data_IF_048866807911
#
_entry.id   IF_048866807911
#
_cell.length_a   1.000
_cell.length_b   1.000
_cell.length_c   1.000
_cell.angle_alpha   90.00
_cell.angle_beta   90.00
_cell.angle_gamma   90.00
#
_symmetry.space_group_name_H-M   'P 1'
#
loop_
_entity.id
_entity.type
_entity.pdbx_description
1 polymer ?
#
# COMPACT_ATOMS: atom_id res chain seq x y z
N UNK A 1 -16.89 41.19 3.14
CA UNK A 1 -17.99 41.20 2.84
C UNK A 1 -17.78 39.81 1.54
N UNK A 2 -17.58 39.07 1.55
CA UNK A 2 -17.39 38.00 0.74
C UNK A 2 -18.94 37.61 0.40
N UNK A 3 -19.14 37.85 -0.72
CA UNK A 3 -20.23 37.57 -1.55
C UNK A 3 -20.46 35.99 -1.62
N UNK A 4 -21.31 35.39 -1.16
CA UNK A 4 -21.61 33.86 -1.38
C UNK A 4 -21.80 34.00 -2.95
N UNK A 5 -21.20 33.02 -3.21
CA UNK A 5 -21.19 32.61 -4.62
C UNK A 5 -22.70 31.50 -4.86
N UNK A 6 -24.15 32.45 -5.35
CA UNK A 6 -24.78 31.37 -5.77
C UNK A 6 -25.02 30.45 -6.78
N UNK A 7 -24.85 29.38 -6.52
CA UNK A 7 -24.70 28.78 -8.21
C UNK A 7 -26.21 27.63 -7.91
N UNK A 8 -27.17 27.93 -8.68
CA UNK A 8 -28.43 27.04 -8.41
C UNK A 8 -28.30 25.81 -9.18
N UNK A 9 -28.00 25.06 -9.75
CA UNK A 9 -28.14 23.78 -9.99
C UNK A 9 -26.90 23.17 -10.79
N UNK A 10 -25.97 22.33 -10.04
CA UNK A 10 -25.08 21.81 -11.11
C UNK A 10 -26.15 20.61 -11.66
N UNK A 11 -25.98 20.54 -13.24
CA UNK A 11 -26.85 19.32 -14.36
C UNK A 11 -26.57 18.28 -13.88
N UNK A 12 -27.74 17.45 -14.36
CA UNK A 12 -27.01 15.84 -14.14
C UNK A 12 -26.17 15.67 -15.06
N UNK A 13 -24.90 14.72 -14.97
CA UNK A 13 -23.42 14.51 -16.01
C UNK A 13 -22.96 15.78 -15.97
N UNK A 14 -23.05 16.77 -15.38
CA UNK A 14 -22.19 18.19 -15.64
C UNK A 14 -20.91 17.93 -15.97
N UNK A 15 -20.37 17.87 -15.14
CA UNK A 15 -19.07 16.62 -15.40
C UNK A 15 -18.45 15.19 -15.29
N UNK A 16 -19.17 14.68 -16.10
CA UNK A 16 -18.86 13.03 -15.78
C UNK A 16 -18.14 12.88 -16.67
N UNK A 17 -17.29 11.67 -16.96
CA UNK A 17 -16.06 11.42 -17.66
C UNK A 17 -14.89 12.80 -17.97
N UNK A 18 -15.22 13.68 -16.45
CA UNK A 18 -14.18 14.47 -17.35
C UNK A 18 -13.13 14.54 -16.19
N UNK A 19 -11.28 14.57 -16.91
CA UNK A 19 -10.53 14.10 -16.14
C UNK A 19 -9.86 16.03 -15.63
N UNK A 20 -9.73 16.28 -14.86
CA UNK A 20 -9.14 17.11 -14.19
C UNK A 20 -7.91 16.98 -13.40
N UNK A 21 -6.82 18.74 -12.37
CA UNK A 21 -5.75 18.03 -11.61
C UNK A 21 -7.00 17.92 -10.50
N UNK A 22 -7.58 19.01 -10.54
CA UNK A 22 -8.52 19.49 -9.45
C UNK A 22 -9.48 20.11 -9.64
N UNK A 23 -10.44 19.94 -8.39
CA UNK A 23 -11.67 20.87 -8.20
C UNK A 23 -12.14 20.92 -7.10
N UNK A 24 -12.69 22.07 -7.25
CA UNK A 24 -12.84 22.65 -5.58
C UNK A 24 -13.97 23.91 -5.95
N UNK A 25 -15.04 23.30 -5.06
CA UNK A 25 -16.44 24.19 -4.71
C UNK A 25 -16.25 24.76 -3.17
N UNK A 26 -15.91 26.32 -3.32
CA UNK A 26 -15.78 26.65 -2.06
C UNK A 26 -16.60 27.91 -1.62
N UNK A 27 -17.21 28.11 -0.42
CA UNK A 27 -18.27 29.27 -0.39
C UNK A 27 -18.96 29.50 -0.81
N UNK A 28 -19.85 28.86 -1.50
CA UNK A 28 -20.92 28.25 -2.51
C UNK A 28 -22.46 28.13 -1.53
N UNK A 29 -23.22 28.58 -2.33
CA UNK A 29 -24.75 27.99 -2.11
C UNK A 29 -25.26 27.37 -3.28
N UNK A 30 -25.63 26.30 -2.85
CA UNK A 30 -26.27 25.29 -4.71
C UNK A 30 -27.72 25.07 -4.02
N UNK A 31 -27.91 25.11 -5.00
CA UNK A 31 -29.95 24.55 -4.74
C UNK A 31 -30.03 22.77 -5.09
N UNK A 32 -28.97 22.52 -5.99
CA UNK A 32 -28.91 21.35 -6.02
C UNK A 32 -27.67 20.59 -6.72
N UNK A 33 -26.80 19.65 -6.49
CA UNK A 33 -26.20 18.65 -7.00
C UNK A 33 -27.10 17.61 -7.83
N UNK A 34 -27.12 17.54 -9.25
CA UNK A 34 -28.26 16.49 -9.44
C UNK A 34 -27.10 15.29 -9.57
N UNK A 35 -28.55 14.19 -9.98
CA UNK A 35 -27.57 12.38 -10.24
C UNK A 35 -27.01 12.58 -11.32
N UNK A 36 -25.46 11.73 -10.77
CA UNK A 36 -24.27 11.31 -11.24
C UNK A 36 -23.48 12.70 -12.00
N UNK A 37 -23.73 13.21 -11.60
CA UNK A 37 -22.89 15.01 -11.61
C UNK A 37 -21.45 14.87 -11.63
N UNK A 38 -20.98 13.79 -10.99
CA UNK A 38 -19.30 13.68 -11.20
C UNK A 38 -19.18 12.25 -11.60
N UNK A 39 -20.27 11.48 -12.15
CA UNK A 39 -19.97 10.38 -12.34
C UNK A 39 -18.52 10.12 -13.35
N UNK A 40 -17.96 9.01 -13.03
CA UNK A 40 -16.77 8.66 -14.17
C UNK A 40 -16.01 9.39 -13.93
N UNK A 41 -15.90 11.12 -13.70
CA UNK A 41 -14.79 11.51 -13.34
C UNK A 41 -13.26 11.21 -13.01
N UNK A 42 -11.99 11.89 -13.52
CA UNK A 42 -10.92 11.30 -12.77
C UNK A 42 -10.30 12.94 -12.17
N UNK A 43 -10.01 13.02 -10.94
CA UNK A 43 -9.54 13.82 -10.31
C UNK A 43 -8.23 13.81 -9.25
N UNK A 44 -7.17 14.54 -9.32
CA UNK A 44 -6.08 14.32 -8.53
C UNK A 44 -6.80 14.65 -6.59
N UNK A 45 -7.72 16.56 -6.79
CA UNK A 45 -8.19 16.24 -5.95
C UNK A 45 -9.37 16.96 -6.09
N UNK A 46 -10.79 17.00 -5.23
CA UNK A 46 -11.32 17.28 -5.34
C UNK A 46 -11.85 17.60 -3.56
N UNK A 47 -12.39 18.87 -3.65
CA UNK A 47 -12.60 19.91 -2.37
C UNK A 47 -13.77 20.50 -2.14
N UNK A 48 -14.28 20.36 -1.42
CA UNK A 48 -15.87 20.66 -1.07
C UNK A 48 -16.17 21.42 0.29
N UNK A 49 -15.41 22.80 0.52
CA UNK A 49 -15.51 23.25 1.61
C UNK A 49 -15.98 24.78 1.78
N UNK A 50 -16.85 24.57 3.09
CA UNK A 50 -18.04 26.13 3.29
C UNK A 50 -18.86 26.09 2.59
N UNK A 51 -19.76 24.74 2.09
CA UNK A 51 -20.67 25.00 1.30
C UNK A 51 -22.00 24.28 1.53
N UNK A 52 -23.00 25.13 1.23
CA UNK A 52 -24.67 24.83 1.48
C UNK A 52 -24.99 24.18 0.47
N UNK A 53 -25.35 22.94 0.32
CA UNK A 53 -25.73 22.36 -0.66
C UNK A 53 -27.32 21.97 0.03
N UNK A 54 -28.72 22.43 -0.87
CA UNK A 54 -29.88 21.89 0.16
C UNK A 54 -30.11 20.15 -0.67
N UNK A 55 -30.20 20.07 -2.01
CA UNK A 55 -29.94 18.67 -2.60
C UNK A 55 -29.16 18.40 -3.25
N UNK A 56 -29.24 16.54 -2.55
CA UNK A 56 -28.02 15.64 -3.60
C UNK A 56 -28.60 14.74 -4.05
N UNK A 57 -28.57 14.64 -5.76
CA UNK A 57 -29.19 13.69 -6.25
C UNK A 57 -28.65 12.22 -5.96
N UNK A 58 -28.57 11.25 -6.56
CA UNK A 58 -28.27 9.89 -6.87
C UNK A 58 -27.08 9.47 -7.50
N UNK A 59 -26.14 8.65 -6.25
CA UNK A 59 -25.04 8.97 -6.95
C UNK A 59 -23.66 9.75 -7.90
N UNK A 60 -23.95 10.96 -7.16
CA UNK A 60 -23.36 12.40 -7.24
C UNK A 60 -21.46 11.55 -8.27
N UNK A 61 -20.93 10.77 -7.59
CA UNK A 61 -19.66 10.20 -7.42
C UNK A 61 -19.55 9.13 -7.81
N UNK A 62 -20.29 8.24 -9.09
CA UNK A 62 -20.31 7.06 -9.31
C UNK A 62 -19.44 6.88 -9.73
N UNK A 63 -18.20 5.65 -9.35
CA UNK A 63 -17.49 5.32 -10.18
C UNK A 63 -16.10 6.33 -10.18
N UNK A 64 -16.04 7.64 -9.75
CA UNK A 64 -15.38 8.84 -9.57
C UNK A 64 -13.64 8.06 -9.04
N UNK A 65 -12.72 8.48 -10.32
CA UNK A 65 -11.35 8.57 -9.53
C UNK A 65 -10.88 9.64 -8.89
N UNK A 66 -11.12 9.70 -7.58
CA UNK A 66 -9.96 10.97 -6.76
C UNK A 66 -9.56 10.66 -6.31
N UNK A 67 -8.34 10.84 -6.22
CA UNK A 67 -7.12 10.33 -5.31
C UNK A 67 -7.52 11.06 -4.17
N UNK A 68 -7.92 12.18 -3.63
CA UNK A 68 -8.07 12.79 -2.75
C UNK A 68 -9.62 13.74 -2.74
N UNK A 69 -10.52 12.95 -1.86
CA UNK A 69 -11.98 13.69 -2.27
C UNK A 69 -12.12 14.44 -0.61
N UNK A 70 -12.13 15.51 -0.29
CA UNK A 70 -12.41 16.10 0.83
C UNK A 70 -13.80 17.53 0.74
N UNK A 71 -14.70 16.58 1.73
CA UNK A 71 -16.23 17.05 2.18
C UNK A 71 -16.14 17.95 3.62
N UNK A 72 -15.78 19.78 3.62
CA UNK A 72 -15.76 19.56 5.08
C UNK A 72 -16.33 21.19 5.21
N UNK A 73 -16.99 20.89 6.80
CA UNK A 73 -17.51 22.40 6.87
C UNK A 73 -18.45 22.49 6.07
N UNK A 74 -19.28 21.29 5.48
CA UNK A 74 -20.43 21.96 4.63
C UNK A 74 -21.93 21.31 5.30
N UNK A 75 -23.21 22.15 4.62
CA UNK A 75 -24.28 21.83 5.34
C UNK A 75 -25.22 21.31 4.46
N UNK A 76 -25.22 20.23 4.37
CA UNK A 76 -26.27 19.12 3.43
C UNK A 76 -27.39 18.53 3.80
N UNK A 77 -28.65 19.62 2.96
CA UNK A 77 -29.97 19.63 4.23
C UNK A 77 -30.56 18.02 3.60
N UNK A 78 -30.67 17.46 2.10
CA UNK A 78 -31.42 16.58 2.20
C UNK A 78 -30.90 15.78 0.84
N UNK A 79 -31.04 14.54 0.37
CA UNK A 79 -30.61 13.47 -1.03
C UNK A 79 -30.40 12.32 -0.71
N UNK A 80 -29.73 11.56 -1.47
CA UNK A 80 -29.84 9.91 -1.79
C UNK A 80 -28.02 9.76 -1.43
N UNK A 81 -27.58 10.04 0.38
CA UNK A 81 -26.59 9.79 0.66
C UNK A 81 -26.33 8.50 0.93
N UNK A 82 -27.16 7.45 0.59
CA UNK A 82 -27.11 6.04 0.91
C UNK A 82 -25.89 5.61 -0.26
N UNK A 83 -26.07 6.42 -1.55
CA UNK A 83 -25.32 6.11 -2.88
C UNK A 83 -24.47 7.65 -2.72
N UNK A 84 -23.85 7.93 -1.86
CA UNK A 84 -23.08 9.11 -1.96
C UNK A 84 -21.43 8.80 -2.49
N UNK A 85 -21.17 7.74 -2.34
CA UNK A 85 -20.01 7.18 -2.42
C UNK A 85 -19.56 5.95 -3.00
N UNK A 86 -20.96 5.60 -4.21
CA UNK A 86 -21.09 4.50 -4.50
C UNK A 86 -20.01 4.18 -5.42
N UNK A 87 -19.09 3.29 -5.40
CA UNK A 87 -17.93 2.86 -6.42
C UNK A 87 -17.14 3.92 -5.94
N UNK A 88 -16.80 4.97 -5.51
CA UNK A 88 -15.75 5.55 -5.88
C UNK A 88 -14.60 5.29 -4.97
N UNK A 89 -13.48 5.36 -6.52
CA UNK A 89 -12.22 5.27 -6.20
C UNK A 89 -11.29 5.67 -5.56
N UNK A 90 -11.28 6.24 -4.20
CA UNK A 90 -9.93 7.25 -3.61
C UNK A 90 -9.55 6.92 -2.68
N UNK A 91 -7.86 7.32 -3.06
CA UNK A 91 -7.18 7.03 -1.98
C UNK A 91 -7.02 7.31 -0.70
N UNK A 92 -8.24 8.84 -0.66
CA UNK A 92 -8.40 9.19 0.67
C UNK A 92 -9.61 9.82 0.55
N UNK A 93 -10.76 10.08 1.50
CA UNK A 93 -11.54 10.76 1.55
C UNK A 93 -11.93 11.35 3.05
N UNK A 94 -12.33 12.52 3.22
CA UNK A 94 -11.74 13.37 4.01
C UNK A 94 -13.52 13.84 4.43
N UNK A 95 -14.09 13.15 5.08
CA UNK A 95 -15.80 14.13 4.97
C UNK A 95 -16.28 14.76 7.24
N UNK A 96 -15.45 15.71 6.94
CA UNK A 96 -15.33 16.22 9.04
C UNK A 96 -16.46 17.87 8.97
N UNK A 97 -16.56 17.96 10.00
CA UNK A 97 -17.23 18.86 10.46
C UNK A 97 -18.50 19.37 9.58
N UNK A 98 -18.97 18.46 9.12
CA UNK A 98 -20.34 18.37 8.28
C UNK A 98 -21.84 18.45 9.36
N UNK A 99 -22.70 19.16 8.26
CA UNK A 99 -23.89 19.11 9.03
C UNK A 99 -24.89 18.03 7.67
N UNK A 100 -25.77 17.35 7.99
CA UNK A 100 -26.28 16.41 6.94
C UNK A 100 -27.37 16.34 7.36
N UNK A 101 -28.71 16.37 6.31
CA UNK A 101 -30.13 15.70 6.60
C UNK A 101 -30.32 14.39 6.37
N UNK A 102 -30.05 13.97 7.62
CA UNK A 102 -30.07 12.76 8.39
C UNK A 102 -31.21 11.62 8.14
N UNK A 103 -31.22 10.35 7.81
CA UNK A 103 -32.85 10.01 7.33
C UNK A 103 -32.77 9.03 8.22
N UNK A 104 -33.84 9.09 9.34
CA UNK A 104 -34.39 8.33 10.45
C UNK A 104 -34.15 6.96 10.37
N UNK A 105 -34.87 6.20 9.38
CA UNK A 105 -34.53 4.99 9.68
C UNK A 105 -33.40 4.47 8.62
N UNK A 106 -32.49 5.41 8.28
CA UNK A 106 -30.88 4.70 7.17
C UNK A 106 -30.12 4.95 7.88
N UNK A 107 -29.80 3.31 9.27
CA UNK A 107 -29.20 3.51 10.09
C UNK A 107 -27.59 3.12 9.45
N UNK A 108 -27.43 2.69 8.66
CA UNK A 108 -26.01 2.40 8.12
C UNK A 108 -25.14 3.50 7.61
N UNK A 109 -26.06 4.16 6.63
CA UNK A 109 -25.71 5.66 5.65
C UNK A 109 -25.36 6.55 7.10
N UNK A 110 -26.27 6.50 8.15
CA UNK A 110 -26.15 7.48 9.34
C UNK A 110 -24.57 7.37 9.98
N UNK A 111 -24.43 5.84 10.16
CA UNK A 111 -23.45 5.01 10.87
C UNK A 111 -22.37 5.24 10.30
N UNK A 112 -22.22 5.40 9.04
CA UNK A 112 -20.82 5.80 7.86
C UNK A 112 -20.62 7.27 8.38
N UNK A 113 -21.91 8.25 8.44
CA UNK A 113 -21.17 9.44 8.31
C UNK A 113 -21.04 10.16 9.52
N UNK A 114 -21.58 9.35 10.28
CA UNK A 114 -21.99 10.24 11.86
C UNK A 114 -20.88 9.16 12.81
N UNK A 115 -20.12 8.11 12.81
CA UNK A 115 -19.66 7.58 13.69
C UNK A 115 -18.16 7.93 13.42
N UNK A 116 -17.75 8.70 14.26
CA UNK A 116 -16.08 8.80 15.08
C UNK A 116 -15.39 7.85 14.95
N UNK A 117 -15.08 7.09 13.71
CA UNK A 117 -13.77 6.05 13.92
C UNK A 117 -12.56 6.14 15.10
N UNK A 118 -12.14 5.22 15.35
CA UNK A 118 -11.02 5.67 16.62
C UNK A 118 -9.77 5.49 15.51
N UNK A 119 -9.94 5.08 14.74
CA UNK A 119 -8.63 4.76 13.95
C UNK A 119 -8.39 5.83 12.62
N UNK A 120 -7.17 6.31 12.61
CA UNK A 120 -6.54 6.94 11.11
C UNK A 120 -6.85 6.13 9.93
N UNK A 121 -8.28 6.41 9.45
CA UNK A 121 -8.15 5.70 8.18
C UNK A 121 -8.16 6.20 7.21
N UNK A 122 -8.23 6.18 5.81
CA UNK A 122 -7.92 6.51 4.79
C UNK A 122 -8.91 7.25 4.50
N UNK A 123 -10.64 6.68 4.68
CA UNK A 123 -11.76 7.22 4.80
C UNK A 123 -12.26 7.51 6.03
N UNK A 124 -12.22 9.09 6.48
CA UNK A 124 -12.14 9.43 7.42
C UNK A 124 -13.26 10.39 8.01
N UNK A 125 -14.42 9.90 8.50
CA UNK A 125 -15.10 10.56 8.84
C UNK A 125 -15.21 10.92 10.64
N UNK A 126 -15.04 12.39 10.76
CA UNK A 126 -15.04 12.88 12.28
C UNK A 126 -16.06 14.31 12.34
N UNK A 127 -16.27 14.37 13.68
CA UNK A 127 -17.20 16.06 14.09
C UNK A 127 -18.47 16.01 12.71
N UNK A 128 -19.15 15.26 12.61
CA UNK A 128 -19.98 15.29 11.51
C UNK A 128 -21.32 15.33 12.25
N UNK A 129 -22.84 15.94 12.11
CA UNK A 129 -24.11 15.90 12.86
C UNK A 129 -25.11 16.01 11.60
N UNK A 130 -26.18 15.60 12.56
CA UNK A 130 -27.44 16.13 11.74
C UNK A 130 -27.86 17.58 12.14
N UNK A 131 -28.64 17.88 11.20
CA UNK A 131 -29.24 19.23 10.95
C UNK A 131 -30.51 19.29 12.01
N UNK A 132 -31.01 17.90 12.50
CA UNK A 132 -31.89 18.32 13.13
C UNK A 132 -31.98 16.99 14.63
N UNK A 133 -31.23 17.51 15.72
CA UNK A 133 -30.92 16.83 17.00
C UNK A 133 -32.44 15.70 17.24
N UNK A 134 -33.06 15.36 16.54
CA UNK A 134 -33.62 14.08 16.62
C UNK A 134 -33.41 13.27 17.53
N UNK A 135 -33.68 12.94 18.70
CA UNK A 135 -33.26 11.55 19.35
C UNK A 135 -33.47 10.38 19.06
N UNK A 136 -33.78 10.31 17.50
CA UNK A 136 -34.68 8.97 17.05
C UNK A 136 -33.63 8.96 15.71
N UNK A 137 -32.69 9.30 15.44
CA UNK A 137 -31.68 8.93 14.15
C UNK A 137 -31.18 7.56 14.35
N UNK A 138 -31.68 6.51 13.56
CA UNK A 138 -31.03 5.16 14.08
C UNK A 138 -29.56 5.43 13.18
N UNK A 139 -28.64 5.09 14.09
CA UNK A 139 -27.34 4.57 14.02
C UNK A 139 -26.93 3.22 14.35
N UNK A 140 -26.93 2.59 13.35
CA UNK A 140 -26.86 1.00 13.52
C UNK A 140 -26.30 0.33 12.07
N UNK A 141 -24.69 -0.20 12.38
CA UNK A 141 -23.92 -1.09 11.51
C UNK A 141 -24.37 -2.27 11.61
N UNK A 142 -24.55 -3.00 10.06
CA UNK A 142 -24.89 -4.04 9.73
C UNK A 142 -23.89 -5.17 10.44
N UNK A 143 -23.69 -6.13 11.32
CA UNK A 143 -22.77 -7.06 12.24
C UNK A 143 -23.52 -7.89 11.12
N UNK A 144 -22.30 -8.83 10.98
CA UNK A 144 -22.53 -10.33 10.63
C UNK A 144 -20.90 -11.19 10.62
N UNK A 145 -20.99 -12.24 10.66
CA UNK A 145 -19.97 -13.63 10.81
C UNK A 145 -19.82 -14.62 9.66
N UNK A 146 -18.85 -14.60 8.77
CA UNK A 146 -18.50 -15.56 7.83
C UNK A 146 -17.40 -16.19 7.95
N UNK A 147 -17.46 -17.79 8.73
CA UNK A 147 -16.84 -18.60 9.13
C UNK A 147 -16.11 -17.71 10.54
N UNK A 148 -14.64 -17.79 10.84
CA UNK A 148 -14.15 -17.11 11.48
C UNK A 148 -14.02 -15.68 11.88
N UNK A 149 -14.82 -14.63 11.09
CA UNK A 149 -14.57 -13.30 10.83
C UNK A 149 -15.51 -12.72 11.28
N UNK A 150 -15.76 -11.48 11.98
CA UNK A 150 -17.04 -10.73 12.39
C UNK A 150 -16.70 -9.57 11.53
N UNK A 151 -17.12 -9.48 11.39
CA UNK A 151 -17.71 -8.37 10.33
C UNK A 151 -18.28 -7.32 10.41
N UNK A 152 -18.43 -5.51 10.57
CA UNK A 152 -19.47 -4.86 10.40
C UNK A 152 -19.14 -3.75 9.45
N UNK A 153 -20.28 -3.47 8.85
CA UNK A 153 -21.00 -2.94 7.75
C UNK A 153 -21.19 -1.75 7.92
N UNK A 154 -20.57 -0.79 7.06
CA UNK A 154 -21.41 0.77 7.49
C UNK A 154 -20.79 1.35 6.24
N UNK A 155 -22.23 0.88 4.85
CA UNK A 155 -22.46 1.22 3.28
C UNK A 155 -21.15 0.73 2.87
N UNK A 156 -20.47 1.62 2.18
CA UNK A 156 -19.07 1.75 1.70
C UNK A 156 -18.06 0.70 2.18
N UNK A 157 -18.07 0.95 3.01
CA UNK A 157 -17.19 0.40 4.24
C UNK A 157 -17.62 -0.92 5.07
N UNK A 158 -16.61 -1.70 5.01
CA UNK A 158 -16.71 -2.96 5.85
C UNK A 158 -15.37 -3.29 6.80
N UNK A 159 -15.78 -3.29 7.86
CA UNK A 159 -14.24 -3.45 8.71
C UNK A 159 -14.27 -5.31 9.23
N UNK A 160 -13.53 -6.03 9.42
CA UNK A 160 -13.72 -7.49 10.03
C UNK A 160 -12.49 -7.61 10.95
N UNK A 161 -12.89 -8.82 11.39
CA UNK A 161 -11.76 -9.39 12.62
C UNK A 161 -11.56 -10.15 12.86
N UNK A 162 -11.04 -11.33 13.11
CA UNK A 162 -11.13 -12.84 12.82
C UNK A 162 -10.81 -12.85 14.57
N UNK A 163 -11.92 -13.83 14.67
CA UNK A 163 -12.14 -14.21 16.11
C UNK A 163 -11.37 -15.97 16.59
N UNK A 164 -10.94 -16.64 15.70
CA UNK A 164 -10.44 -17.67 16.12
C UNK A 164 -9.31 -17.87 15.51
N UNK A 165 -8.19 -18.98 15.73
CA UNK A 165 -6.67 -18.87 15.00
C UNK A 165 -6.77 -20.29 14.64
N UNK A 166 -7.71 -21.11 14.80
CA UNK A 166 -7.37 -22.69 13.43
C UNK A 166 -7.39 -22.91 12.23
N UNK A 167 -8.07 -21.92 11.16
CA UNK A 167 -8.73 -22.20 10.07
C UNK A 167 -8.21 -21.21 8.94
N UNK A 168 -8.07 -21.82 8.21
CA UNK A 168 -7.69 -20.71 6.80
C UNK A 168 -8.43 -19.80 6.13
N UNK A 169 -8.16 -18.74 6.83
CA UNK A 169 -9.81 -17.96 6.49
C UNK A 169 -10.07 -17.31 4.73
N UNK A 170 -10.98 -17.38 4.27
CA UNK A 170 -11.10 -17.15 3.16
C UNK A 170 -11.74 -15.74 2.83
N UNK A 171 -11.31 -14.63 2.51
CA UNK A 171 -12.34 -13.12 2.68
C UNK A 171 -13.41 -13.24 2.18
N UNK A 172 -14.03 -12.51 3.41
CA UNK A 172 -15.69 -12.29 3.28
C UNK A 172 -16.41 -11.63 2.02
N UNK A 173 -17.19 -11.92 1.15
CA UNK A 173 -18.19 -11.49 -0.12
C UNK A 173 -18.90 -10.50 0.73
N UNK A 174 -18.49 -9.19 -0.08
CA UNK A 174 -19.41 -8.20 0.17
C UNK A 174 -19.63 -7.11 -0.78
N UNK A 175 -20.44 -6.20 -0.75
CA UNK A 175 -20.70 -4.85 -2.17
C UNK A 175 -20.17 -3.82 -1.70
N UNK A 176 -19.24 -4.34 -0.51
CA UNK A 176 -18.80 -2.60 0.06
C UNK A 176 -17.75 -2.32 -0.79
N UNK A 177 -16.96 -1.04 -1.07
CA UNK A 177 -16.01 -0.71 -1.76
C UNK A 177 -14.63 -0.61 -0.84
N UNK A 178 -14.76 -0.25 0.26
CA UNK A 178 -13.50 -0.66 0.88
C UNK A 178 -13.54 -1.60 2.07
N UNK A 179 -12.27 -2.40 2.15
CA UNK A 179 -12.63 -3.18 3.22
C UNK A 179 -11.33 -3.46 4.17
N UNK A 180 -11.33 -3.33 5.54
CA UNK A 180 -10.40 -3.50 6.44
C UNK A 180 -10.71 -5.16 6.89
N UNK A 181 -9.47 -5.67 7.03
CA UNK A 181 -9.51 -7.10 7.90
C UNK A 181 -8.09 -7.47 8.85
N UNK A 182 -8.08 -7.31 9.72
CA UNK A 182 -7.05 -7.81 10.39
C UNK A 182 -7.36 -8.31 11.84
N UNK A 183 -6.31 -8.86 12.58
CA UNK A 183 -6.05 -9.15 13.55
C UNK A 183 -6.27 -11.14 13.40
N UNK A 184 -5.20 -11.33 12.78
CA UNK A 184 -5.68 -12.69 12.24
C UNK A 184 -4.63 -13.63 12.31
N UNK A 185 -4.73 -15.09 12.77
CA UNK A 185 -3.57 -15.81 12.83
C UNK A 185 -3.14 -15.96 11.38
N UNK A 186 -4.12 -16.69 10.66
CA UNK A 186 -3.84 -17.06 8.77
C UNK A 186 -4.85 -16.57 8.23
N UNK A 187 -4.48 -15.61 7.33
CA UNK A 187 -5.18 -14.65 6.34
C UNK A 187 -4.74 -15.30 5.11
N UNK A 188 -5.29 -16.10 4.12
CA UNK A 188 -5.38 -16.57 2.92
C UNK A 188 -6.43 -15.47 2.00
N UNK A 189 -5.99 -14.95 1.45
CA UNK A 189 -6.57 -13.83 0.28
C UNK A 189 -6.95 -14.43 -1.03
N UNK A 190 -7.78 -15.19 -1.26
CA UNK A 190 -8.76 -15.04 -2.53
C UNK A 190 -9.72 -14.74 -2.71
N UNK A 191 -9.58 -13.66 -3.58
CA UNK A 191 -10.39 -12.50 -3.81
C UNK A 191 -11.73 -13.63 -4.89
N UNK A 192 -12.84 -13.45 -5.16
CA UNK A 192 -13.82 -13.62 -6.06
C UNK A 192 -13.83 -12.61 -7.38
N UNK A 193 -13.91 -13.28 -8.79
CA UNK A 193 -13.87 -12.37 -9.64
C UNK A 193 -15.02 -10.97 -9.63
N UNK A 194 -15.72 -11.05 -8.85
CA UNK A 194 -16.73 -10.44 -8.16
C UNK A 194 -17.09 -9.44 -7.50
N UNK A 195 -15.98 -9.28 -7.34
CA UNK A 195 -15.69 -8.51 -5.92
C UNK A 195 -15.20 -6.86 -6.27
N UNK A 196 -16.16 -6.19 -5.54
CA UNK A 196 -16.68 -4.89 -5.64
C UNK A 196 -15.67 -3.98 -4.69
N UNK A 197 -14.56 -4.42 -4.14
CA UNK A 197 -13.32 -3.64 -3.23
C UNK A 197 -12.25 -3.25 -4.27
N UNK A 198 -12.63 -1.78 -4.02
CA UNK A 198 -11.45 -0.90 -4.78
C UNK A 198 -10.66 -0.63 -3.84
N UNK A 199 -10.22 -0.61 -2.33
CA UNK A 199 -9.47 -0.29 -1.54
C UNK A 199 -9.32 -1.93 -0.43
N UNK A 200 -8.23 -2.18 -0.17
CA UNK A 200 -8.24 -2.96 0.56
C UNK A 200 -7.06 -2.82 1.55
N UNK A 201 -7.66 -3.29 2.91
CA UNK A 201 -6.22 -2.67 4.08
C UNK A 201 -6.44 -4.37 4.59
N UNK A 202 -5.18 -4.69 5.28
CA UNK A 202 -4.63 -5.46 5.87
C UNK A 202 -3.70 -5.14 7.00
N UNK A 203 -4.07 -6.14 8.15
CA UNK A 203 -3.67 -5.35 9.61
C UNK A 203 -3.03 -6.52 10.10
N UNK A 204 -2.06 -6.58 10.30
CA UNK A 204 -1.28 -7.58 12.06
C UNK A 204 -1.94 -9.08 11.55
N UNK A 205 -1.59 -9.68 10.66
CA UNK A 205 -1.21 -10.86 9.86
C UNK A 205 -0.58 -11.56 10.10
N UNK A 206 -0.40 -12.78 11.14
CA UNK A 206 0.48 -13.64 11.49
C UNK A 206 1.07 -14.25 10.37
N UNK A 207 0.63 -14.83 9.49
CA UNK A 207 0.57 -15.02 8.40
C UNK A 207 -0.49 -15.26 7.20
N UNK A 208 0.29 -14.08 6.18
CA UNK A 208 -0.84 -13.50 4.93
C UNK A 208 -0.37 -14.79 4.03
N UNK A 209 -1.30 -15.04 2.91
CA UNK A 209 -1.09 -15.80 1.74
C UNK A 209 -1.88 -14.78 0.30
N UNK A 210 -1.08 -14.43 -0.48
CA UNK A 210 -1.74 -13.43 -1.69
C UNK A 210 -1.91 -14.85 -2.82
N UNK A 211 -3.24 -14.79 -2.96
CA UNK A 211 -3.62 -16.01 -3.85
C UNK A 211 -4.04 -15.06 -5.35
N UNK A 212 -5.15 -14.20 -4.50
CA UNK A 212 -5.53 -13.89 -5.82
C UNK A 212 -6.33 -12.60 -5.40
N UNK A 213 -6.05 -11.01 -5.97
CA UNK A 213 -6.44 -9.96 -5.52
C UNK A 213 -8.05 -9.82 -5.91
N UNK A 214 -8.99 -8.64 -5.64
CA UNK A 214 -9.88 -8.36 -5.98
C UNK A 214 -9.54 -7.16 -7.75
N UNK A 215 -10.32 -7.95 -8.80
CA UNK A 215 -10.05 -7.26 -9.88
C UNK A 215 -10.26 -6.12 -10.16
N UNK A 216 -10.70 -4.85 -9.22
CA UNK A 216 -11.32 -3.35 -9.26
C UNK A 216 -9.94 -2.91 -8.15
N UNK A 217 -9.17 -3.69 -7.77
CA UNK A 217 -8.27 -3.02 -6.44
C UNK A 217 -7.52 -2.02 -6.81
N UNK A 218 -7.55 -0.61 -7.03
CA UNK A 218 -6.77 0.71 -7.15
C UNK A 218 -5.96 0.48 -5.79
N UNK A 219 -6.05 0.36 -3.90
CA UNK A 219 -5.12 0.62 -2.88
C UNK A 219 -5.01 -1.04 -2.67
N UNK A 220 -4.11 -0.62 -2.43
CA UNK A 220 -3.93 -2.34 -1.24
C UNK A 220 -2.75 -1.56 -0.24
N UNK A 221 -2.83 -1.54 0.70
CA UNK A 221 -2.37 -1.59 1.76
C UNK A 221 -1.91 -2.34 3.28
N UNK A 222 -0.53 -3.15 3.37
CA UNK A 222 -0.84 -3.99 4.62
C UNK A 222 0.21 -3.43 5.42
N UNK A 223 -0.38 -3.93 6.80
CA UNK A 223 0.83 -3.57 8.12
C UNK A 223 1.01 -4.21 9.14
N UNK A 224 2.11 -4.66 9.65
CA UNK A 224 2.28 -5.42 10.28
C UNK A 224 1.98 -6.91 10.45
N UNK A 225 2.08 -7.57 9.22
CA UNK A 225 1.95 -8.45 8.86
C UNK A 225 2.90 -9.28 8.05
N UNK A 226 2.87 -10.96 8.44
CA UNK A 226 3.92 -11.60 7.64
C UNK A 226 3.66 -12.24 6.48
N UNK A 227 3.46 -11.64 5.41
CA UNK A 227 3.40 -12.33 3.75
C UNK A 227 4.08 -13.43 3.43
N UNK A 228 3.78 -14.60 4.11
CA UNK A 228 4.51 -15.98 3.65
C UNK A 228 4.78 -16.11 2.32
N UNK A 229 3.50 -16.03 1.28
CA UNK A 229 3.95 -15.80 -0.14
C UNK A 229 2.41 -14.81 -0.57
N UNK A 230 3.34 -14.43 -1.61
CA UNK A 230 2.54 -13.16 -2.68
C UNK A 230 3.00 -14.36 -4.00
N UNK A 231 1.50 -15.14 -4.29
CA UNK A 231 1.46 -16.49 -5.34
C UNK A 231 1.81 -16.25 -6.62
N UNK A 232 1.60 -17.05 -7.46
CA UNK A 232 1.52 -16.77 -9.03
C UNK A 232 0.02 -16.32 -9.54
N UNK A 233 0.39 -15.24 -10.38
CA UNK A 233 -0.51 -14.35 -10.21
C UNK A 233 -1.90 -13.81 -9.65
N UNK A 234 -0.99 -13.24 -8.63
CA UNK A 234 -2.22 -12.63 -7.22
C UNK A 234 -2.11 -11.49 -8.04
N UNK A 235 -1.62 -10.95 -8.66
CA UNK A 235 -1.38 -9.18 -9.18
C UNK A 235 -1.92 -9.09 -10.27
N UNK A 236 -1.90 -10.23 -11.36
CA UNK A 236 -1.98 -10.54 -12.68
C UNK A 236 -3.61 -9.74 -13.22
N UNK A 237 -2.69 -8.91 -14.28
CA UNK A 237 -3.26 -7.78 -14.88
C UNK A 237 -4.25 -7.08 -14.44
N UNK A 238 -3.73 -6.39 -13.01
CA UNK A 238 -4.23 -5.50 -11.82
C UNK A 238 -3.76 -3.88 -12.55
N UNK A 239 -4.58 -2.75 -12.76
CA UNK A 239 -4.26 -1.60 -12.28
C UNK A 239 -4.54 -0.76 -11.09
N UNK A 240 -3.18 -0.85 -10.17
CA UNK A 240 -3.31 -0.65 -9.27
C UNK A 240 -2.45 0.98 -8.95
N UNK A 241 -2.83 2.11 -8.43
CA UNK A 241 -2.73 3.43 -7.99
C UNK A 241 -1.67 3.42 -6.90
N UNK A 242 -1.98 2.03 -6.05
CA UNK A 242 -1.39 2.46 -4.86
C UNK A 242 -1.32 1.16 -4.03
N UNK A 243 0.16 0.27 -3.56
CA UNK A 243 0.58 -0.34 -2.71
C UNK A 243 1.64 -0.23 -2.05
N UNK A 244 1.12 -0.18 -0.60
CA UNK A 244 1.98 0.50 0.37
C UNK A 244 2.11 -0.83 1.60
N UNK A 245 3.21 -1.71 1.40
CA UNK A 245 3.19 -2.45 2.70
C UNK A 245 4.56 -1.80 3.58
N UNK A 246 4.00 -1.45 5.43
CA UNK A 246 4.51 -1.42 6.21
C UNK A 246 4.75 -2.24 7.47
N UNK A 247 6.10 -2.05 8.12
CA UNK A 247 6.20 -3.25 9.27
C UNK A 247 6.24 -4.81 8.12
N UNK A 248 6.16 -5.07 7.51
CA UNK A 248 5.92 -6.51 6.48
C UNK A 248 7.21 -7.00 6.60
N UNK A 249 6.89 -8.59 6.44
CA UNK A 249 7.79 -9.47 5.87
C UNK A 249 7.54 -10.33 5.22
N UNK A 250 7.89 -10.30 3.68
CA UNK A 250 7.26 -11.11 2.63
C UNK A 250 9.09 -12.04 2.17
N UNK A 251 7.86 -13.37 2.78
CA UNK A 251 8.85 -14.13 2.42
C UNK A 251 9.33 -14.99 0.97
N UNK A 252 8.13 -14.95 0.05
CA UNK A 252 8.29 -15.12 -1.21
C UNK A 252 7.44 -14.47 -1.98
N UNK A 253 7.56 -13.93 -2.93
CA UNK A 253 7.04 -13.18 -3.95
C UNK A 253 7.28 -14.68 -5.44
N UNK A 254 6.37 -14.98 -5.81
CA UNK A 254 6.40 -16.32 -6.58
C UNK A 254 6.46 -15.58 -8.00
N UNK A 255 6.59 -16.56 -9.18
CA UNK A 255 7.15 -16.49 -10.83
C UNK A 255 5.47 -15.89 -11.04
N UNK A 256 5.66 -15.11 -11.98
CA UNK A 256 4.51 -14.12 -12.58
C UNK A 256 3.48 -13.59 -11.72
N UNK A 257 3.95 -13.58 -10.38
CA UNK A 257 2.77 -12.88 -9.01
C UNK A 257 2.30 -11.78 -9.91
N UNK A 258 2.97 -10.50 -10.24
CA UNK A 258 2.51 -9.37 -11.03
C UNK A 258 2.55 -9.45 -12.28
N UNK A 259 2.48 -10.42 -13.38
CA UNK A 259 2.06 -10.12 -14.39
C UNK A 259 1.17 -9.78 -15.45
N UNK A 260 1.70 -8.75 -16.19
CA UNK A 260 0.94 -7.70 -16.62
C UNK A 260 0.21 -6.61 -15.50
N UNK A 261 0.56 -6.48 -14.75
CA UNK A 261 0.10 -5.73 -13.65
C UNK A 261 0.73 -4.11 -14.11
N UNK A 262 -0.13 -3.40 -14.15
CA UNK A 262 0.71 -1.70 -13.47
C UNK A 262 0.24 -0.90 -12.07
N UNK A 263 1.40 -0.59 -11.70
CA UNK A 263 1.59 -0.31 -10.61
C UNK A 263 2.21 1.76 -10.47
N UNK A 264 1.50 2.88 -10.54
CA UNK A 264 1.48 3.61 -9.71
C UNK A 264 2.61 4.04 -8.97
N UNK A 265 2.40 3.32 -8.27
CA UNK A 265 3.26 3.80 -6.53
C UNK A 265 3.67 2.30 -5.60
N UNK A 266 4.18 1.90 -5.36
CA UNK A 266 4.59 0.47 -4.81
C UNK A 266 5.37 1.21 -3.51
N UNK A 267 4.98 1.34 -2.87
CA UNK A 267 5.43 1.76 -1.20
C UNK A 267 6.02 0.87 -0.34
N UNK A 268 7.17 0.73 0.32
CA UNK A 268 8.13 -0.40 1.06
C UNK A 268 8.56 0.27 2.44
N UNK A 269 8.37 0.32 3.43
CA UNK A 269 8.83 0.38 5.09
C UNK A 269 9.08 0.25 5.92
N UNK A 270 10.08 -0.14 6.47
CA UNK A 270 10.31 -1.18 7.83
C UNK A 270 9.97 -2.41 7.26
N UNK A 271 10.31 -3.44 6.52
CA UNK A 271 9.88 -4.09 5.64
C UNK A 271 11.18 -5.11 5.25
N UNK A 272 11.16 -6.21 5.15
CA UNK A 272 11.76 -7.24 4.07
C UNK A 272 11.45 -8.21 3.37
N UNK A 273 12.19 -7.99 2.27
CA UNK A 273 11.92 -8.81 0.69
C UNK A 273 12.97 -10.08 1.20
N UNK A 274 12.23 -11.42 1.80
CA UNK A 274 13.63 -12.61 1.36
C UNK A 274 14.14 -12.89 0.37
N UNK A 275 12.65 -13.44 -0.60
CA UNK A 275 12.92 -13.55 -2.14
C UNK A 275 11.99 -13.50 -3.01
N UNK A 276 12.71 -13.07 -4.08
CA UNK A 276 11.61 -12.57 -5.53
C UNK A 276 12.46 -13.11 -6.51
N UNK A 277 11.43 -14.32 -6.87
CA UNK A 277 11.72 -15.51 -8.16
C UNK A 277 11.66 -14.73 -9.15
N UNK A 278 12.34 -15.80 -10.08
CA UNK A 278 12.90 -15.27 -11.81
C UNK A 278 11.44 -15.00 -12.41
N UNK A 279 11.47 -13.83 -13.00
CA UNK A 279 9.83 -13.38 -13.62
C UNK A 279 8.89 -12.79 -13.04
N UNK A 280 8.85 -13.04 -11.39
CA UNK A 280 7.53 -12.32 -10.65
C UNK A 280 7.23 -10.94 -11.21
N UNK A 281 7.60 -9.94 -11.87
CA UNK A 281 7.38 -9.27 -12.48
C UNK A 281 6.78 -8.97 -14.06
N UNK A 282 7.30 -10.41 -14.33
CA UNK A 282 7.30 -10.45 -15.74
C UNK A 282 6.63 -9.89 -17.07
N UNK A 283 6.32 -8.35 -17.48
CA UNK A 283 5.49 -7.79 -17.88
C UNK A 283 4.59 -7.02 -17.24
N UNK A 284 5.09 -6.41 -16.43
CA UNK A 284 4.59 -5.54 -15.06
C UNK A 284 5.64 -4.58 -15.54
N UNK A 285 4.30 -3.25 -14.98
CA UNK A 285 5.27 -2.14 -15.06
C UNK A 285 4.92 -1.33 -13.91
N UNK A 286 6.48 -0.47 -12.77
CA UNK A 286 5.51 0.17 -12.07
C UNK A 286 6.63 1.13 -12.18
N UNK A 287 5.42 2.66 -11.61
CA UNK A 287 5.81 3.89 -12.16
C UNK A 287 7.03 4.25 -10.94
N UNK A 288 6.66 4.49 -9.99
CA UNK A 288 7.47 4.74 -8.64
C UNK A 288 7.41 3.67 -7.47
N UNK A 289 8.68 3.09 -6.98
CA UNK A 289 8.70 2.03 -6.13
C UNK A 289 9.57 3.32 -5.24
N UNK A 290 8.87 3.30 -3.93
CA UNK A 290 10.10 3.56 -2.83
C UNK A 290 10.22 2.60 -1.92
N UNK A 291 11.61 2.84 -1.32
CA UNK A 291 11.42 1.96 0.10
C UNK A 291 12.59 2.70 1.04
N UNK A 292 12.32 2.38 2.03
CA UNK A 292 12.75 3.21 3.36
C UNK A 292 12.73 2.18 4.12
N UNK A 293 14.19 2.12 5.07
CA UNK A 293 14.48 1.33 5.92
C UNK A 293 14.16 -0.11 6.34
N UNK A 294 14.75 -0.62 4.72
CA UNK A 294 14.40 -1.83 3.92
C UNK A 294 15.42 -2.62 3.93
N UNK A 295 15.06 -4.31 4.08
CA UNK A 295 16.09 -5.37 3.80
C UNK A 295 16.03 -6.25 2.86
N UNK A 296 16.55 -6.03 1.85
CA UNK A 296 16.18 -7.08 0.44
C UNK A 296 16.93 -7.74 0.13
N UNK A 297 17.13 -9.71 0.17
CA UNK A 297 18.30 -10.55 0.01
C UNK A 297 18.53 -10.74 -1.79
N UNK A 298 17.17 -12.11 -1.71
CA UNK A 298 17.08 -12.20 -3.33
C UNK A 298 16.27 -11.85 -4.29
N UNK A 299 16.86 -10.98 -4.63
CA UNK A 299 15.17 -9.61 -5.29
C UNK A 299 15.82 -10.19 -7.03
N UNK A 300 16.34 -11.17 -7.19
CA UNK A 300 16.72 -11.38 -9.04
C UNK A 300 16.45 -10.15 -10.41
N UNK A 301 15.51 -10.28 -10.66
CA UNK A 301 15.54 -9.30 -11.78
C UNK A 301 14.24 -8.05 -11.05
N UNK A 302 13.63 -8.17 -10.63
CA UNK A 302 12.34 -7.03 -9.69
C UNK A 302 13.01 -5.59 -10.53
N UNK A 303 14.36 -5.01 -10.13
CA UNK A 303 14.06 -3.95 -10.43
C UNK A 303 13.96 -3.60 -11.64
N UNK A 304 14.10 -4.61 -12.78
CA UNK A 304 14.27 -3.73 -14.02
C UNK A 304 12.64 -3.63 -14.61
N UNK A 305 11.50 -3.86 -13.45
CA UNK A 305 10.31 -3.03 -13.51
C UNK A 305 9.81 -2.62 -13.27
N UNK A 306 11.05 -1.67 -12.90
CA UNK A 306 10.27 -0.06 -12.11
C UNK A 306 11.27 0.75 -12.74
N UNK A 307 10.24 2.22 -12.88
CA UNK A 307 10.95 3.29 -13.76
C UNK A 307 11.69 4.29 -12.73
N UNK A 308 10.87 4.50 -11.68
CA UNK A 308 11.49 5.36 -10.37
C UNK A 308 12.19 4.81 -9.29
N UNK A 309 13.34 4.29 -9.20
CA UNK A 309 13.31 3.89 -7.54
C UNK A 309 14.13 4.65 -6.94
N UNK A 310 13.81 4.75 -5.61
CA UNK A 310 13.98 5.80 -4.42
C UNK A 310 14.78 4.85 -3.44
N UNK A 311 15.27 4.19 -3.07
CA UNK A 311 15.75 3.59 -1.53
C UNK A 311 16.66 4.08 -0.45
N UNK A 312 16.10 4.36 0.66
CA UNK A 312 16.40 5.28 1.63
C UNK A 312 17.04 4.14 2.66
N UNK A 313 17.99 4.18 3.54
CA UNK A 313 18.25 3.99 4.98
C UNK A 313 18.06 1.92 5.16
N UNK A 314 18.45 1.67 3.64
CA UNK A 314 17.71 0.47 3.46
C UNK A 314 19.19 -0.80 3.19
N UNK A 315 19.15 -1.85 3.37
CA UNK A 315 19.80 -3.22 2.59
C UNK A 315 19.16 -3.67 1.59
N UNK A 316 20.60 -3.48 0.25
CA UNK A 316 20.55 -4.71 -0.82
C UNK A 316 21.37 -5.49 -0.62
N UNK A 317 21.06 -6.87 -1.00
CA UNK A 317 21.97 -7.67 -1.10
C UNK A 317 23.10 -7.97 -2.48
N UNK A 318 22.09 -7.70 -3.27
CA UNK A 318 22.88 -7.24 -4.86
C UNK A 318 22.07 -6.01 -5.48
N UNK A 319 23.34 -4.61 -6.03
CA UNK A 319 21.88 -3.51 -6.12
C UNK A 319 22.76 -3.58 -7.78
N UNK A 320 23.47 -4.63 -8.56
CA UNK A 320 24.11 -4.32 -10.26
C UNK A 320 22.53 -3.93 -10.68
N UNK A 321 21.83 -4.81 -10.24
CA UNK A 321 20.10 -4.63 -11.37
C UNK A 321 20.03 -3.49 -11.21
N UNK A 322 20.32 -2.33 -10.60
CA UNK A 322 19.77 -1.14 -10.39
C UNK A 322 20.29 -0.37 -11.36
N UNK A 323 21.36 -0.47 -12.00
CA UNK A 323 22.19 0.28 -12.92
C UNK A 323 21.00 -0.36 -14.06
N UNK A 324 20.14 -0.66 -14.08
CA UNK A 324 18.98 -1.10 -15.45
C UNK A 324 18.11 -0.25 -15.46
N UNK A 325 17.56 0.39 -14.26
CA UNK A 325 16.53 1.40 -14.03
C UNK A 325 16.73 2.66 -14.54
N UNK A 326 15.40 2.81 -14.57
CA UNK A 326 15.67 4.53 -15.99
C UNK A 326 16.20 5.72 -15.25
N UNK A 327 15.53 6.08 -13.74
CA UNK A 327 16.66 6.71 -12.94
C UNK A 327 15.87 6.28 -11.40
N UNK A 328 17.18 5.99 -10.69
CA UNK A 328 17.49 5.50 -9.55
C UNK A 328 18.04 6.61 -8.32
N UNK A 329 17.54 6.76 -7.15
CA UNK A 329 18.16 7.31 -5.99
C UNK A 329 18.41 6.11 -4.94
N UNK A 330 19.71 6.01 -4.15
CA UNK A 330 19.81 5.01 -3.42
C UNK A 330 20.78 5.70 -2.02
N UNK A 331 19.86 6.13 -1.05
CA UNK A 331 20.31 6.98 -0.23
C UNK A 331 21.15 6.59 0.96
N UNK A 332 21.76 6.75 1.68
CA UNK A 332 22.11 6.36 3.47
C UNK A 332 21.77 4.97 3.83
N UNK A 333 21.64 3.95 2.35
CA UNK A 333 21.67 3.13 2.03
C UNK A 333 22.87 2.01 2.17
N UNK A 334 22.89 0.49 2.49
CA UNK A 334 24.37 -0.42 2.37
C UNK A 334 24.13 -1.54 1.17
N UNK A 335 24.70 -2.05 0.69
CA UNK A 335 24.89 -3.30 0.10
C UNK A 335 25.73 -4.10 0.57
N UNK A 336 25.38 -5.57 0.43
CA UNK A 336 26.58 -6.65 0.74
C UNK A 336 27.42 -6.58 -0.46
N UNK A 337 28.88 -6.83 0.30
CA UNK A 337 30.15 -6.38 -0.63
C UNK A 337 30.74 -6.82 -1.67
N UNK A 338 29.66 -6.67 -2.83
CA UNK A 338 29.31 -6.70 -3.99
C UNK A 338 29.85 -5.52 -5.04
N UNK A 339 31.29 -5.92 -5.45
CA UNK A 339 31.80 -4.72 -6.47
C UNK A 339 30.68 -3.91 -7.02
N UNK A 340 30.23 -2.40 -6.19
CA UNK A 340 29.61 -1.81 -7.36
C UNK A 340 30.09 -1.04 -8.14
N UNK A 341 30.15 -1.16 -9.42
CA UNK A 341 30.86 -0.29 -10.36
C UNK A 341 30.98 1.23 -10.58
N UNK A 342 31.90 1.76 -10.61
CA UNK A 342 31.86 3.48 -10.40
C UNK A 342 30.66 3.85 -11.41
N UNK A 343 30.08 3.48 -12.68
CA UNK A 343 28.74 3.73 -13.16
C UNK A 343 27.85 3.95 -11.88
N UNK A 344 27.71 3.00 -11.11
CA UNK A 344 26.75 3.18 -9.68
C UNK A 344 26.47 4.61 -9.37
N UNK A 345 27.85 4.85 -9.03
CA UNK A 345 27.64 6.45 -8.43
C UNK A 345 27.62 7.24 -9.25
N UNK A 346 27.64 7.01 -10.85
CA UNK A 346 27.51 8.22 -11.68
C UNK A 346 25.83 8.33 -11.81
N UNK A 347 25.43 7.01 -12.02
CA UNK A 347 24.17 6.89 -12.05
C UNK A 347 23.06 7.34 -10.85
N UNK A 348 23.44 7.24 -9.78
CA UNK A 348 22.79 7.89 -8.87
C UNK A 348 22.29 9.03 -8.40
N UNK A 349 21.21 9.31 -9.05
CA UNK A 349 20.86 10.84 -9.11
C UNK A 349 20.43 11.64 -7.27
N UNK A 350 20.84 10.87 -6.32
CA UNK A 350 20.81 11.67 -5.15
C UNK A 350 22.29 11.88 -4.90
N UNK A 351 22.72 13.22 -4.60
CA UNK A 351 23.89 13.26 -3.52
C UNK A 351 23.73 12.97 -2.22
N UNK A 352 24.46 11.43 -2.40
CA UNK A 352 24.55 10.42 -1.15
C UNK A 352 26.27 10.45 -0.97
N UNK A 353 26.15 9.78 0.61
CA UNK A 353 27.30 8.86 0.49
C UNK A 353 26.55 7.31 0.83
N UNK A 354 27.25 6.65 -0.21
CA UNK A 354 27.22 5.25 -0.57
C UNK A 354 27.78 4.81 0.98
N UNK A 355 27.33 4.35 1.92
CA UNK A 355 27.72 3.38 3.32
C UNK A 355 28.90 2.27 2.11
N UNK A 356 29.61 1.64 1.91
CA UNK A 356 30.09 0.66 2.08
C UNK A 356 30.95 -0.13 2.58
N UNK A 357 29.95 -0.95 3.08
CA UNK A 357 30.82 -2.28 4.03
C UNK A 357 30.49 -2.49 5.44
N UNK A 358 30.32 -3.11 6.21
CA UNK A 358 30.29 -3.38 7.39
C UNK A 358 31.83 -4.25 8.12
N UNK A 359 32.71 -3.99 7.07
CA UNK A 359 33.92 -4.52 7.37
C UNK A 359 35.09 -3.63 7.09
N UNK A 360 35.67 -3.08 8.31
CA UNK A 360 37.00 -3.06 8.29
C UNK A 360 37.01 -1.24 7.73
N UNK A 361 38.23 -0.16 8.16
CA UNK A 361 38.68 0.74 7.84
C UNK A 361 39.85 1.03 6.80
N UNK A 362 39.55 -0.41 5.92
CA UNK A 362 40.79 -0.49 4.72
C UNK A 362 40.18 0.77 3.84
N UNK A 363 40.87 1.62 3.03
CA UNK A 363 40.98 1.80 1.71
C UNK A 363 40.63 1.12 1.20
N UNK A 364 39.99 1.16 0.25
CA UNK A 364 39.37 0.23 -1.27
C UNK A 364 40.81 0.43 -2.18
N UNK A 365 41.62 -0.97 -2.03
CA UNK A 365 42.63 -0.94 -3.36
C UNK A 365 41.90 -1.31 -4.38
N UNK A 366 41.39 -0.50 -5.71
CA UNK A 366 41.61 -0.78 -6.59
C UNK A 366 41.27 -1.98 -7.59
N UNK A 367 42.27 -3.13 -7.14
CA UNK A 367 42.60 -4.55 -7.56
C UNK A 367 41.63 -5.58 -7.21
N UNK A 368 40.73 -5.28 -5.88
CA UNK A 368 40.48 -6.61 -5.77
C UNK A 368 38.70 -6.56 -6.58
N UNK A 369 38.59 -5.98 -7.33
CA UNK A 369 37.15 -5.83 -8.15
C UNK A 369 37.75 -6.91 -9.70
N UNK A 370 38.64 -6.50 -9.85
CA UNK A 370 39.44 -6.25 -11.00
C UNK A 370 39.56 -7.96 -11.49
N UNK A 371 40.01 -8.80 -10.20
CA UNK A 371 40.05 -9.89 -10.29
C UNK A 371 38.77 -11.20 -10.29
N UNK A 372 37.98 -10.28 -10.39
CA UNK A 372 36.57 -10.97 -9.97
C UNK A 372 36.00 -11.42 -11.39
N UNK A 373 36.40 -10.66 -12.68
CA UNK A 373 36.01 -10.66 -14.19
C UNK A 373 36.71 -11.97 -15.09
N UNK A 374 37.77 -12.09 -14.20
CA UNK A 374 38.55 -13.44 -15.03
C UNK A 374 38.73 -14.49 -14.26
N UNK A 375 37.75 -15.07 -13.32
CA UNK A 375 37.75 -16.07 -12.17
C UNK A 375 36.54 -16.45 -12.41
N UNK A 376 35.78 -16.93 -13.65
CA UNK A 376 34.43 -17.78 -14.07
C UNK A 376 35.36 -19.30 -14.74
N UNK A 377 36.35 -19.20 -14.55
CA UNK A 377 36.68 -20.68 -15.16
C UNK A 377 38.18 -20.90 -14.03
N UNK A 378 38.03 -21.55 -13.18
CA UNK A 378 38.61 -22.79 -12.32
C UNK A 378 38.81 -22.66 -10.45
N UNK A 379 37.73 -23.73 -10.33
CA UNK A 379 37.89 -24.10 -8.84
C UNK A 379 38.81 -23.48 -8.19
N UNK A 380 38.72 -22.48 -6.94
CA UNK A 380 39.76 -22.04 -6.07
C UNK A 380 38.84 -22.36 -4.81
N UNK A 381 39.22 -22.89 -3.31
CA UNK A 381 38.87 -22.82 -2.00
C UNK A 381 38.44 -21.52 -1.65
N UNK A 382 37.26 -21.05 -1.28
CA UNK A 382 36.51 -20.34 -0.81
C UNK A 382 36.19 -20.55 0.61
N UNK A 383 37.31 -19.04 1.21
CA UNK A 383 37.09 -19.06 2.55
C UNK A 383 36.06 -18.05 2.90
N UNK A 384 35.45 -18.29 3.80
CA UNK A 384 34.45 -17.17 4.18
C UNK A 384 34.84 -17.28 5.95
N UNK A 385 34.58 -15.99 6.27
CA UNK A 385 35.60 -15.54 7.18
C UNK A 385 34.36 -14.85 8.01
N UNK A 386 33.51 -15.24 9.04
CA UNK A 386 32.62 -14.34 9.53
C UNK A 386 32.43 -14.19 10.65
N UNK A 387 32.82 -12.78 11.40
CA UNK A 387 32.71 -12.19 12.39
C UNK A 387 31.60 -11.85 13.11
N UNK A 388 30.87 -12.71 13.99
CA UNK A 388 29.99 -12.58 15.25
C UNK A 388 30.37 -11.89 16.26
N UNK A 389 29.73 -10.41 16.43
CA UNK A 389 30.51 -10.21 18.52
C UNK A 389 28.97 -10.88 18.88
N UNK A 390 29.50 -11.68 19.88
CA UNK A 390 28.85 -11.89 21.05
C UNK A 390 29.19 -11.54 22.38
N UNK A 391 28.51 -10.89 23.28
CA UNK A 391 28.83 -10.76 24.31
C UNK A 391 28.47 -11.96 25.29
N UNK A 392 29.97 -12.22 26.18
CA UNK A 392 29.66 -13.34 27.29
C UNK A 392 30.53 -12.72 28.30
N UNK A 393 29.68 -12.62 29.52
CA UNK A 393 30.25 -12.04 30.38
C UNK A 393 30.95 -10.60 30.41
N UNK A 394 30.52 -9.67 30.37
CA UNK A 394 31.18 -8.19 29.54
C UNK A 394 31.82 -7.98 29.21
N UNK A 395 32.65 -8.79 28.49
CA UNK A 395 33.76 -9.37 27.53
C UNK A 395 33.70 -9.08 25.86
N UNK A 396 33.96 -8.47 24.97
CA UNK A 396 34.14 -8.71 23.52
C UNK A 396 35.11 -9.77 23.70
N UNK A 397 34.39 -11.43 23.26
CA UNK A 397 35.23 -11.94 22.73
C UNK A 397 34.87 -12.52 21.06
N UNK A 398 35.81 -12.29 20.51
CA UNK A 398 35.92 -12.53 18.83
C UNK A 398 35.77 -13.88 18.51
N UNK A 399 34.73 -14.59 18.38
CA UNK A 399 34.88 -15.95 17.67
C UNK A 399 35.23 -16.32 16.05
N UNK A 400 36.21 -17.09 15.93
CA UNK A 400 36.61 -17.26 14.48
C UNK A 400 35.48 -18.39 13.98
N UNK A 401 34.79 -18.67 13.04
CA UNK A 401 34.34 -19.56 12.65
C UNK A 401 35.20 -19.64 10.96
N UNK A 402 36.03 -20.57 10.80
CA UNK A 402 36.41 -21.66 10.19
C UNK A 402 35.95 -22.18 9.14
N UNK A 403 35.16 -22.18 8.03
CA UNK A 403 34.15 -22.76 6.90
C UNK A 403 35.27 -23.45 5.89
N UNK A 404 35.40 -25.00 5.77
CA UNK A 404 36.28 -25.26 4.94
C UNK A 404 35.44 -26.15 4.08
N UNK A 405 34.99 -26.15 2.90
CA UNK A 405 34.30 -26.57 1.80
C UNK A 405 35.29 -27.78 0.78
N UNK A 406 35.35 -28.59 1.42
CA UNK A 406 35.98 -29.89 0.73
C UNK A 406 34.68 -30.84 0.26
N UNK A 407 35.01 -30.88 -1.27
CA UNK A 407 33.84 -31.63 -2.07
C UNK A 407 32.78 -32.16 -1.65
N UNK A 408 31.75 -30.95 -0.99
CA UNK A 408 30.25 -30.83 -0.85
C UNK A 408 30.17 -31.20 0.52
N UNK A 409 31.15 -31.49 1.05
CA UNK A 409 30.76 -32.03 2.81
C UNK A 409 31.34 -30.33 3.35
N UNK A 410 31.15 -29.36 4.42
CA UNK A 410 30.87 -28.23 5.35
C UNK A 410 31.50 -28.99 6.45
N UNK A 411 32.73 -28.35 6.75
CA UNK A 411 33.27 -28.86 7.82
C UNK A 411 33.49 -27.49 8.93
N UNK A 412 33.00 -26.77 9.72
CA UNK A 412 32.62 -26.19 10.49
C UNK A 412 33.88 -26.39 11.82
N UNK A 413 35.32 -25.59 12.07
CA UNK A 413 36.13 -25.20 13.46
C UNK A 413 35.39 -23.96 13.75
N UNK A 414 35.19 -24.31 15.44
CA UNK A 414 35.37 -23.38 15.97
C UNK A 414 36.82 -22.61 16.80
N UNK A 415 37.44 -21.70 16.68
CA UNK A 415 38.54 -21.07 16.87
C UNK A 415 38.49 -20.29 18.41
N UNK A 416 38.85 -20.50 18.77
CA UNK A 416 38.39 -19.64 20.29
C UNK A 416 39.45 -18.59 20.28
#
# INVERSE_FOLDING_TARGET
>A
MWTECQIDAMSPNAFSNMATQMMVITNTKLTLIASNCFADMAANSFVIFNAKIAQIGSSPFANAEVNNLTIRNCELTSGHFNTLFMRLKASSLTVIENVFGCAVNDCETNALLLSSGQRRMPWHFEHNSCLHQNSNICMREREFTVGNVHCRARREIVECVCVDDTSTLVMPTTNATMMLIGDCSHLHLNAVPTSSIVSLHLYRAETLELERLPPLLNTLQIFHSNIEKIAESAFANLNVERVELIATRITTIQRHAFRGSNIRSFILRDSTIAEVERAAFGGSNTEHFFAESCKFYRVNNMWSHFNNVSVSESFITDARALLHVKAFCFRDSMTACICVPEEFTEKNICESKIATCSGGSEMWNKASCLESSEHYSNGANLFIIVNIPMMIFESPVIIIFLFHLLRGEMTMRLVL
#
